data_IF_259550614969
#
_entry.id   IF_259550614969
#
_cell.length_a   1.000
_cell.length_b   1.000
_cell.length_c   1.000
_cell.angle_alpha   90.00
_cell.angle_beta   90.00
_cell.angle_gamma   90.00
#
_symmetry.space_group_name_H-M   'P 1'
#
loop_
_entity.id
_entity.type
_entity.pdbx_description
1 polymer ?
#
# COMPACT_ATOMS: atom_id res chain seq x y z
N UNK A 1 -17.61 -2.53 14.14
CA UNK A 1 -16.52 -2.75 13.32
C UNK A 1 -16.87 -1.65 12.02
N UNK A 2 -16.56 -0.71 12.01
CA UNK A 2 -16.29 0.50 10.77
C UNK A 2 -15.77 -0.67 10.08
N UNK A 3 -16.52 -0.92 8.71
CA UNK A 3 -16.23 -1.35 7.53
C UNK A 3 -15.86 -0.02 6.76
N UNK A 4 -14.57 -0.21 6.11
CA UNK A 4 -14.08 1.15 5.33
C UNK A 4 -14.96 1.17 4.13
N UNK A 5 -15.43 2.58 4.10
CA UNK A 5 -16.76 3.10 3.36
C UNK A 5 -16.21 2.93 2.17
N UNK A 6 -17.27 1.90 1.04
CA UNK A 6 -17.00 2.23 -0.46
C UNK A 6 -16.44 3.41 -1.04
N UNK A 7 -15.60 3.61 -1.26
CA UNK A 7 -15.19 5.20 -1.32
C UNK A 7 -15.37 5.04 -3.22
N UNK A 8 -16.94 5.78 -4.01
CA UNK A 8 -17.40 5.45 -5.25
C UNK A 8 -16.53 7.09 -5.49
N UNK A 9 -15.59 6.90 -6.45
CA UNK A 9 -15.02 7.96 -7.48
C UNK A 9 -14.74 7.14 -8.76
N UNK A 10 -15.16 8.16 -9.36
CA UNK A 10 -14.49 8.19 -11.12
C UNK A 10 -12.49 7.47 -11.06
N UNK A 11 -12.43 7.16 -12.07
CA UNK A 11 -10.82 7.07 -12.25
C UNK A 11 -9.74 8.12 -12.26
N UNK A 12 -11.11 9.07 -12.95
CA UNK A 12 -10.06 10.67 -13.47
C UNK A 12 -9.97 11.67 -11.97
N UNK A 13 -10.67 11.14 -10.88
CA UNK A 13 -10.91 11.86 -9.74
C UNK A 13 -9.42 11.16 -9.18
N UNK A 14 -9.61 9.87 -8.81
CA UNK A 14 -8.32 8.88 -8.79
C UNK A 14 -6.97 9.50 -9.12
N UNK A 15 -7.07 9.57 -10.46
CA UNK A 15 -5.93 9.97 -10.93
C UNK A 15 -5.46 11.49 -10.88
N UNK A 16 -6.11 12.55 -10.51
CA UNK A 16 -6.41 13.63 -10.00
C UNK A 16 -5.84 13.30 -8.52
N UNK A 17 -6.25 13.31 -7.54
CA UNK A 17 -5.89 13.11 -6.41
C UNK A 17 -4.46 11.55 -6.44
N UNK A 18 -4.57 11.05 -6.58
CA UNK A 18 -3.32 10.08 -6.48
C UNK A 18 -2.17 10.43 -7.31
N UNK A 19 -2.02 11.23 -8.31
CA UNK A 19 -1.05 11.44 -9.50
C UNK A 19 -0.72 10.30 -10.14
N UNK A 20 -0.51 10.34 -11.36
CA UNK A 20 -0.02 9.04 -12.32
C UNK A 20 0.64 7.51 -11.66
N UNK A 21 1.56 8.32 -10.67
CA UNK A 21 2.38 6.73 -10.03
C UNK A 21 1.66 6.45 -9.15
N UNK A 22 1.45 6.89 -7.98
CA UNK A 22 0.37 6.17 -7.30
C UNK A 22 -0.84 5.56 -7.86
N UNK A 23 -1.30 6.45 -8.83
CA UNK A 23 -2.52 5.61 -9.25
C UNK A 23 -2.41 4.15 -10.05
N UNK A 24 -1.17 4.19 -10.94
CA UNK A 24 -1.13 2.99 -11.54
C UNK A 24 -0.51 1.75 -10.37
N UNK A 25 0.30 1.99 -9.47
CA UNK A 25 0.00 1.09 -8.24
C UNK A 25 -0.83 0.93 -7.83
N UNK A 26 -1.97 1.58 -7.30
CA UNK A 26 -2.80 1.08 -6.41
C UNK A 26 -4.20 1.14 -7.15
N UNK A 27 -4.82 1.32 -8.66
CA UNK A 27 -6.05 1.16 -9.57
C UNK A 27 -5.38 -0.10 -10.40
N UNK A 28 -4.32 0.14 -10.81
CA UNK A 28 -3.87 -0.86 -12.35
C UNK A 28 -2.88 -1.59 -11.87
N UNK A 29 -2.80 -2.44 -10.57
CA UNK A 29 -1.60 -3.30 -10.34
C UNK A 29 -0.90 -2.85 -10.53
N UNK A 30 -0.19 -2.28 -10.82
CA UNK A 30 1.66 -1.78 -11.17
C UNK A 30 2.05 -2.08 -9.98
N UNK A 31 3.50 -2.04 -10.61
CA UNK A 31 4.49 -1.97 -9.45
C UNK A 31 6.04 -1.41 -9.20
N UNK A 32 6.09 -0.53 -8.33
CA UNK A 32 7.14 0.63 -8.54
C UNK A 32 8.73 -0.02 -8.45
N UNK A 33 9.50 0.86 -9.14
CA UNK A 33 10.86 0.54 -9.03
C UNK A 33 11.14 -0.23 -7.91
N UNK A 34 12.40 -1.05 -8.05
CA UNK A 34 12.82 -1.31 -6.69
C UNK A 34 13.87 -0.44 -6.14
N UNK A 35 14.20 -0.12 -4.79
CA UNK A 35 14.81 1.25 -4.21
C UNK A 35 14.17 2.36 -4.52
N UNK A 36 13.17 2.88 -5.26
CA UNK A 36 12.80 4.02 -5.23
C UNK A 36 11.70 4.26 -4.75
N UNK A 37 10.87 3.75 -3.87
CA UNK A 37 10.34 3.88 -2.95
C UNK A 37 10.66 4.56 -2.07
N UNK A 38 9.63 6.13 -1.28
CA UNK A 38 10.18 7.18 -0.32
C UNK A 38 10.30 6.30 1.31
N UNK A 39 9.05 5.02 1.36
CA UNK A 39 9.44 4.57 2.59
C UNK A 39 10.00 2.99 2.82
N UNK A 40 10.89 3.04 1.90
CA UNK A 40 11.84 2.13 1.40
C UNK A 40 12.77 1.70 3.40
N UNK A 41 13.54 3.04 2.55
CA UNK A 41 14.53 3.18 3.95
C UNK A 41 13.85 4.26 5.20
N UNK A 42 12.58 4.33 5.57
CA UNK A 42 11.92 5.17 6.48
C UNK A 42 11.46 4.16 7.42
N UNK A 43 12.53 5.05 8.95
CA UNK A 43 12.72 4.48 10.04
C UNK A 43 11.54 5.24 11.32
N UNK A 44 10.90 6.09 10.68
CA UNK A 44 10.33 6.63 11.74
C UNK A 44 9.29 6.07 12.46
N UNK A 45 8.87 6.71 13.55
CA UNK A 45 7.71 5.46 14.69
C UNK A 45 6.21 6.09 14.22
N UNK A 46 5.47 5.11 13.89
CA UNK A 46 4.14 5.56 13.45
C UNK A 46 3.34 4.46 12.83
N UNK A 47 2.37 4.97 12.22
CA UNK A 47 1.46 3.75 10.93
C UNK A 47 1.55 4.30 9.62
N UNK A 48 1.50 3.05 8.58
CA UNK A 48 1.60 3.20 7.48
C UNK A 48 -0.08 3.05 7.25
N UNK A 49 -1.11 3.71 6.36
CA UNK A 49 -1.79 3.88 5.60
C UNK A 49 -1.93 3.72 4.41
N UNK A 50 -2.75 3.42 3.97
CA UNK A 50 -3.47 3.12 2.47
C UNK A 50 -3.45 4.08 1.90
N UNK A 51 -2.49 4.47 0.70
CA UNK A 51 -2.25 5.49 0.25
C UNK A 51 -3.31 6.09 -0.84
N UNK A 52 -4.53 5.18 -0.85
CA UNK A 52 -6.32 5.53 -1.65
C UNK A 52 -7.55 5.86 -0.53
N UNK A 53 -7.23 5.12 0.59
CA UNK A 53 -8.64 5.56 1.61
C UNK A 53 -7.97 5.86 2.66
N UNK A 54 -6.71 5.79 3.18
CA UNK A 54 -6.24 6.28 4.73
C UNK A 54 -6.63 5.68 5.50
N UNK A 55 -7.07 4.06 5.05
CA UNK A 55 -7.01 3.07 6.08
C UNK A 55 -5.56 2.67 7.03
N UNK A 56 -6.14 2.29 8.08
CA UNK A 56 -4.57 2.10 9.15
C UNK A 56 -4.33 0.38 8.15
N UNK A 57 -2.84 0.12 8.39
CA UNK A 57 -2.23 -1.36 7.55
C UNK A 57 -1.12 -1.71 8.35
N UNK A 58 -0.60 -1.25 8.08
CA UNK A 58 0.89 -1.35 8.88
C UNK A 58 1.05 -0.62 10.04
N UNK A 59 2.00 -1.44 11.32
CA UNK A 59 2.53 -0.94 12.48
C UNK A 59 4.27 -0.71 11.84
N UNK A 60 5.16 0.32 12.14
CA UNK A 60 6.12 0.92 12.07
C UNK A 60 7.22 -0.47 12.95
N UNK A 61 6.52 -1.18 13.90
CA UNK A 61 7.53 -2.00 14.59
C UNK A 61 7.60 -3.12 13.97
N UNK A 62 6.31 -3.47 13.05
CA UNK A 62 6.44 -4.61 12.27
C UNK A 62 6.99 -4.39 10.51
N UNK A 63 8.11 -3.17 10.90
CA UNK A 63 9.01 -2.89 9.73
C UNK A 63 10.08 -3.34 9.71
N UNK A 64 11.03 -4.41 8.70
CA UNK A 64 11.96 -4.97 8.85
C UNK A 64 12.65 -4.14 7.61
N UNK A 65 13.86 -4.73 7.36
CA UNK A 65 14.58 -4.43 6.17
C UNK A 65 15.12 -5.89 5.78
N UNK A 66 14.94 -6.25 4.42
CA UNK A 66 14.56 -7.34 3.66
C UNK A 66 15.40 -7.53 2.48
N UNK A 67 16.08 -6.19 2.17
CA UNK A 67 16.88 -5.91 1.06
C UNK A 67 16.19 -6.25 -0.35
N UNK A 68 14.96 -6.87 -0.45
CA UNK A 68 14.38 -6.44 -1.80
C UNK A 68 14.22 -5.88 -2.29
N UNK A 69 14.71 -4.41 -2.19
CA UNK A 69 14.24 -3.12 -2.98
C UNK A 69 12.93 -2.56 -2.43
N UNK A 70 11.84 -2.84 -1.73
CA UNK A 70 10.73 -2.45 -1.21
C UNK A 70 10.69 -2.81 0.15
N UNK A 71 9.52 -1.90 0.63
CA UNK A 71 9.47 -1.85 2.61
C UNK A 71 8.76 -3.21 2.94
N UNK A 72 8.81 -3.60 3.83
CA UNK A 72 8.41 -4.70 4.26
C UNK A 72 7.77 -5.18 5.32
N UNK A 73 7.61 -5.49 5.98
CA UNK A 73 6.47 -5.71 7.30
C UNK A 73 6.49 -7.45 7.53
N UNK A 74 6.37 -7.62 8.48
CA UNK A 74 5.93 -9.23 9.08
C UNK A 74 4.53 -9.55 9.42
N UNK A 75 3.73 -8.51 9.88
CA UNK A 75 2.53 -8.60 10.20
C UNK A 75 1.68 -7.29 9.89
N UNK A 76 0.50 -7.36 8.84
CA UNK A 76 -0.18 -5.94 9.54
C UNK A 76 -1.12 -5.89 10.99
N UNK A 77 -1.55 -4.56 10.57
CA UNK A 77 -1.87 -3.91 11.91
C UNK A 77 -3.41 -4.68 11.94
N UNK A 78 -3.91 -5.52 11.41
CA UNK A 78 -5.13 -6.39 11.85
C UNK A 78 -5.24 -7.26 10.56
N UNK A 79 -5.67 -8.51 10.93
CA UNK A 79 -5.90 -9.50 9.35
C UNK A 79 -7.11 -8.83 8.73
N UNK A 80 -8.02 -8.53 8.93
CA UNK A 80 -9.09 -8.11 8.62
C UNK A 80 -9.20 -6.58 7.42
N UNK A 81 -7.69 -5.96 7.48
CA UNK A 81 -7.04 -4.81 6.92
C UNK A 81 -6.61 -4.95 5.40
N UNK A 82 -5.92 -6.43 5.51
CA UNK A 82 -5.71 -6.45 3.93
C UNK A 82 -6.43 -7.68 3.17
N UNK A 83 -6.66 -7.70 1.82
CA UNK A 83 -7.30 -9.09 1.61
C UNK A 83 -6.34 -9.31 0.79
N UNK A 84 -5.99 -10.63 0.93
CA UNK A 84 -5.36 -11.20 0.37
C UNK A 84 -5.99 -12.10 -0.89
N UNK A 85 -5.37 -12.08 -2.56
CA UNK A 85 -5.72 -12.75 -3.47
C UNK A 85 -5.16 -13.18 -4.39
N UNK A 86 -4.88 -14.49 -4.98
CA UNK A 86 -3.75 -15.00 -5.50
C UNK A 86 -3.87 -14.37 -6.85
N UNK A 87 -2.45 -14.86 -7.15
CA UNK A 87 -1.77 -13.74 -8.25
C UNK A 87 -1.14 -14.62 -9.27
N UNK A 88 -1.28 -14.89 -10.36
CA UNK A 88 -0.55 -16.02 -11.33
C UNK A 88 -0.27 -15.40 -12.72
N UNK A 89 -0.47 -13.67 -12.62
CA UNK A 89 0.30 -12.87 -13.68
C UNK A 89 1.60 -12.92 -14.54
N UNK A 90 2.16 -13.83 -13.75
CA UNK A 90 3.75 -14.16 -14.31
C UNK A 90 4.07 -15.45 -14.34
N UNK A 91 3.52 -16.35 -14.27
CA UNK A 91 4.22 -17.76 -14.42
C UNK A 91 3.87 -18.16 -13.00
#
# INVERSE_FOLDING_TARGET
MEVVKEINRTDSEWRQLLGESKYSVLREKGTERAFTGNYLNHKGVGIYVCGACGQDLFLSKAKYDSGSGWPSFYEPIRPETITEVEDRSLG
#
